data_IF_012589535900
#
_entry.id   IF_012589535900
#
_cell.length_a   1.000
_cell.length_b   1.000
_cell.length_c   1.000
_cell.angle_alpha   90.00
_cell.angle_beta   90.00
_cell.angle_gamma   90.00
#
_symmetry.space_group_name_H-M   'P 1'
#
loop_
_entity.id
_entity.type
_entity.pdbx_description
1 polymer ?
#
# COMPACT_ATOMS: atom_id res chain seq x y z
N UNK A 1 0.16 -19.44 43.71
CA UNK A 1 1.19 -18.05 43.61
C UNK A 1 2.27 -18.28 42.06
N UNK A 2 1.52 -17.92 41.28
CA UNK A 2 1.58 -18.23 40.08
C UNK A 2 3.35 -17.52 39.37
N UNK A 3 3.74 -18.22 39.02
CA UNK A 3 4.79 -18.16 38.34
C UNK A 3 4.95 -17.48 36.87
N UNK A 4 4.29 -15.81 37.12
CA UNK A 4 4.05 -14.65 35.83
C UNK A 4 5.38 -13.97 35.67
N UNK A 5 6.67 -15.01 35.70
CA UNK A 5 7.45 -14.41 34.57
C UNK A 5 6.83 -13.74 33.48
N UNK A 6 7.46 -11.82 33.97
CA UNK A 6 6.58 -11.32 32.61
C UNK A 6 6.46 -11.25 31.65
N UNK A 7 5.84 -11.90 30.21
CA UNK A 7 5.64 -12.18 29.26
C UNK A 7 6.56 -10.98 28.44
N UNK A 8 6.52 -10.08 28.70
CA UNK A 8 6.87 -8.51 28.40
C UNK A 8 8.23 -8.20 28.74
N UNK A 9 9.02 -8.94 29.57
CA UNK A 9 10.30 -8.70 30.15
C UNK A 9 11.27 -9.95 29.34
N UNK A 10 10.36 -11.19 28.82
CA UNK A 10 11.09 -12.01 28.07
C UNK A 10 11.29 -11.88 26.56
N UNK A 11 10.07 -10.87 26.26
CA UNK A 11 10.41 -10.17 24.65
C UNK A 11 11.15 -9.17 24.81
N UNK A 12 11.03 -7.82 25.94
CA UNK A 12 12.12 -7.19 25.78
C UNK A 12 13.90 -7.15 25.88
N UNK A 13 13.76 -8.56 26.53
CA UNK A 13 15.61 -9.10 26.92
C UNK A 13 15.66 -9.99 25.76
N UNK A 14 14.75 -10.67 24.47
CA UNK A 14 14.66 -11.00 24.24
C UNK A 14 16.05 -11.26 23.08
N UNK A 15 17.61 -12.02 22.96
CA UNK A 15 18.60 -11.65 21.93
C UNK A 15 18.22 -11.70 20.97
N UNK A 16 18.71 -10.81 20.04
CA UNK A 16 18.78 -10.56 18.30
C UNK A 16 19.00 -11.81 17.73
N UNK A 17 18.17 -12.34 16.96
CA UNK A 17 18.32 -13.74 16.54
C UNK A 17 18.15 -13.29 14.24
N UNK A 18 19.39 -13.18 13.77
CA UNK A 18 20.11 -13.59 12.81
C UNK A 18 18.38 -13.67 12.01
N UNK A 19 17.95 -13.49 11.08
CA UNK A 19 16.81 -13.95 10.42
C UNK A 19 17.27 -15.20 9.26
N UNK A 20 17.00 -16.06 9.03
CA UNK A 20 17.51 -17.28 8.29
C UNK A 20 16.97 -16.38 6.27
N UNK A 21 18.05 -17.09 6.11
CA UNK A 21 18.50 -16.68 4.97
C UNK A 21 17.26 -16.07 3.85
N UNK A 22 16.19 -17.05 3.80
CA UNK A 22 15.11 -17.01 2.80
C UNK A 22 14.51 -15.45 3.69
N UNK A 23 14.22 -15.50 4.77
CA UNK A 23 13.72 -13.94 5.22
C UNK A 23 14.22 -12.73 4.92
N UNK A 24 15.60 -12.45 5.08
CA UNK A 24 16.56 -12.05 4.62
C UNK A 24 16.20 -11.08 3.13
N UNK A 25 16.11 -12.09 2.02
CA UNK A 25 15.94 -12.51 0.30
C UNK A 25 14.67 -11.64 0.78
N UNK A 26 13.59 -12.04 1.12
CA UNK A 26 12.59 -11.15 0.83
C UNK A 26 12.12 -9.82 1.50
N UNK A 27 12.97 -9.31 2.83
CA UNK A 27 12.98 -8.17 3.27
C UNK A 27 14.11 -7.22 2.20
N UNK A 28 15.11 -7.74 1.43
CA UNK A 28 16.07 -7.51 0.47
C UNK A 28 14.52 -6.98 -0.81
N UNK A 29 14.24 -7.95 -0.99
CA UNK A 29 13.27 -7.60 -2.16
C UNK A 29 12.23 -6.62 -1.98
N UNK A 30 11.36 -6.45 -0.93
CA UNK A 30 10.22 -5.81 -0.25
C UNK A 30 11.19 -4.34 -0.06
N UNK A 31 12.53 -4.35 0.53
CA UNK A 31 13.12 -3.33 0.42
C UNK A 31 12.78 -2.29 -1.15
N UNK A 32 13.73 -3.12 -2.06
CA UNK A 32 13.99 -2.95 -3.56
C UNK A 32 12.74 -2.22 -4.02
N UNK A 33 11.92 -3.04 -3.85
CA UNK A 33 10.31 -2.72 -4.31
C UNK A 33 9.93 -1.64 -3.74
N UNK A 34 10.09 -1.32 -2.60
CA UNK A 34 9.37 -0.08 -1.74
C UNK A 34 10.29 1.51 -2.23
N UNK A 35 11.43 1.33 -2.51
CA UNK A 35 12.42 2.34 -2.35
C UNK A 35 12.15 2.72 -4.15
N UNK A 36 12.01 1.91 -5.12
CA UNK A 36 11.66 1.84 -6.60
C UNK A 36 10.15 2.87 -6.36
N UNK A 37 9.15 2.03 -5.88
CA UNK A 37 7.95 2.58 -5.88
C UNK A 37 7.77 3.79 -5.00
N UNK A 38 9.16 4.91 -4.13
CA UNK A 38 9.45 5.74 -3.31
C UNK A 38 9.58 6.69 -4.64
N UNK A 39 10.93 6.58 -5.34
CA UNK A 39 11.44 7.06 -6.00
C UNK A 39 10.37 7.27 -7.09
N UNK A 40 9.69 6.58 -7.86
CA UNK A 40 8.66 6.86 -9.11
C UNK A 40 7.92 7.57 -8.35
N UNK A 41 7.21 7.83 -6.70
CA UNK A 41 6.24 8.11 -6.69
C UNK A 41 6.84 10.23 -6.76
N UNK A 42 8.19 10.11 -5.91
CA UNK A 42 8.39 11.23 -6.05
C UNK A 42 8.88 12.28 -7.17
N UNK A 43 9.18 11.33 -8.21
CA UNK A 43 9.27 11.78 -9.59
C UNK A 43 8.01 12.07 -10.43
N UNK A 44 7.31 11.51 -9.87
CA UNK A 44 5.84 11.90 -10.61
C UNK A 44 4.99 13.35 -9.76
N UNK A 45 5.30 13.52 -8.41
CA UNK A 45 5.40 14.89 -8.07
C UNK A 45 6.12 15.83 -8.62
N UNK A 46 7.45 15.51 -8.99
CA UNK A 46 7.95 16.41 -9.92
C UNK A 46 7.62 16.56 -11.23
N UNK A 47 7.35 15.86 -12.04
CA UNK A 47 6.55 15.99 -13.22
C UNK A 47 4.93 16.41 -13.37
N UNK A 48 4.67 15.98 -12.44
CA UNK A 48 2.72 16.59 -12.86
C UNK A 48 2.70 17.16 -11.52
N UNK A 49 1.13 18.22 -11.56
CA UNK A 49 0.74 18.87 -10.94
C UNK A 49 0.05 17.86 -9.81
N UNK A 50 -0.07 18.18 -8.77
CA UNK A 50 -0.31 17.61 -7.42
C UNK A 50 -2.27 16.72 -7.47
N UNK A 51 -2.92 17.75 -8.33
CA UNK A 51 -4.16 17.16 -8.34
C UNK A 51 -4.12 16.20 -9.51
N UNK A 52 -3.68 16.08 -10.16
CA UNK A 52 -3.79 14.61 -11.11
C UNK A 52 -2.67 13.52 -11.04
N UNK A 53 -1.90 13.27 -9.77
CA UNK A 53 -0.98 12.54 -8.91
C UNK A 53 -1.99 11.96 -7.81
N UNK A 54 -2.97 12.69 -6.68
CA UNK A 54 -4.26 12.35 -5.99
C UNK A 54 -5.23 11.48 -6.71
N UNK A 55 -5.75 11.13 -7.11
CA UNK A 55 -6.75 10.20 -7.53
C UNK A 55 -5.86 8.87 -8.12
N UNK A 56 -3.96 9.05 -8.73
CA UNK A 56 -3.38 7.54 -8.52
C UNK A 56 -3.13 6.97 -7.42
N UNK A 57 -2.70 8.21 -6.48
CA UNK A 57 -2.78 7.19 -5.15
C UNK A 57 -4.30 6.65 -4.49
N UNK A 58 -5.20 7.01 -4.35
CA UNK A 58 -6.37 6.88 -4.10
C UNK A 58 -6.93 5.63 -5.05
N UNK A 59 -6.13 5.23 -6.10
CA UNK A 59 -6.59 3.90 -6.73
C UNK A 59 -5.84 3.18 -5.94
N UNK A 60 -4.93 3.07 -5.77
CA UNK A 60 -3.14 2.36 -4.84
C UNK A 60 -4.11 1.68 -3.52
N UNK A 61 -5.68 2.10 -3.45
CA UNK A 61 -6.51 1.49 -2.33
C UNK A 61 -7.08 0.00 -2.40
N UNK A 62 -7.25 0.30 -4.17
CA UNK A 62 -8.11 -1.17 -4.96
C UNK A 62 -7.02 -2.09 -4.67
N UNK A 63 -5.99 -2.25 -4.46
CA UNK A 63 -5.12 -3.26 -4.85
C UNK A 63 -4.89 -3.68 -3.38
N UNK A 64 -5.05 -2.51 -2.60
CA UNK A 64 -4.81 -2.93 -0.50
C UNK A 64 -6.32 -4.04 -0.43
N UNK A 65 -7.15 -3.31 -0.62
CA UNK A 65 -8.22 -4.28 -0.14
C UNK A 65 -8.14 -5.25 -1.16
N UNK A 66 -8.18 -5.60 -2.28
CA UNK A 66 -7.87 -6.66 -2.71
C UNK A 66 -6.84 -7.35 -2.05
N UNK A 67 -5.85 -7.58 -1.96
CA UNK A 67 -4.96 -8.21 -0.87
C UNK A 67 -5.26 -8.11 0.51
N UNK A 68 -5.88 -7.34 1.21
CA UNK A 68 -6.71 -7.50 2.94
C UNK A 68 -7.50 -8.75 2.48
N UNK A 69 -8.70 -8.52 1.61
CA UNK A 69 -9.66 -9.60 1.50
C UNK A 69 -8.92 -11.29 0.57
N UNK A 70 -7.87 -11.02 0.10
CA UNK A 70 -6.95 -12.58 -0.53
C UNK A 70 -6.39 -13.04 0.90
N UNK A 71 -5.61 -12.34 1.51
CA UNK A 71 -4.67 -13.16 2.63
C UNK A 71 -5.26 -12.84 4.04
N UNK A 72 -5.94 -11.72 4.34
CA UNK A 72 -7.08 -12.12 5.73
C UNK A 72 -8.35 -12.38 5.51
N UNK A 73 -8.70 -12.71 4.47
CA UNK A 73 -10.27 -12.90 4.48
C UNK A 73 -11.03 -11.38 5.24
N UNK A 74 -10.35 -10.58 5.17
CA UNK A 74 -11.04 -9.10 5.65
C UNK A 74 -12.00 -8.76 4.73
N UNK A 75 -13.31 -8.88 4.81
CA UNK A 75 -14.93 -8.44 4.21
C UNK A 75 -15.25 -6.92 4.30
N UNK A 76 -14.71 -6.24 3.08
CA UNK A 76 -14.88 -4.65 2.90
C UNK A 76 -16.50 -4.25 3.59
N UNK A 77 -16.05 -3.50 4.27
CA UNK A 77 -17.29 -2.53 4.50
C UNK A 77 -18.28 -2.21 3.48
N UNK A 78 -19.43 -1.53 3.71
CA UNK A 78 -20.34 -1.09 2.80
C UNK A 78 -19.57 0.05 2.84
N UNK A 79 -19.16 0.97 3.47
CA UNK A 79 -18.16 2.50 3.23
C UNK A 79 -17.25 2.21 2.20
N UNK A 80 -16.20 1.21 2.54
CA UNK A 80 -15.22 0.84 1.56
C UNK A 80 -15.60 0.76 0.24
N UNK A 81 -16.98 -0.36 0.19
CA UNK A 81 -16.90 -0.55 -1.61
C UNK A 81 -17.68 1.10 -1.86
N UNK A 82 -18.37 1.92 -1.48
CA UNK A 82 -18.29 3.30 -1.88
C UNK A 82 -17.22 4.15 -2.02
N UNK A 83 -16.87 3.86 -1.18
CA UNK A 83 -15.19 4.81 -1.49
C UNK A 83 -15.01 3.93 -3.10
N UNK A 84 -14.07 2.56 -2.99
CA UNK A 84 -13.67 1.89 -4.65
C UNK A 84 -14.50 2.45 -5.74
N UNK A 85 -15.51 2.46 -5.35
CA UNK A 85 -16.80 3.01 -6.67
C UNK A 85 -16.39 4.29 -7.34
N UNK A 86 -16.13 5.56 -5.92
CA UNK A 86 -15.71 7.03 -6.55
C UNK A 86 -14.37 6.95 -7.28
N UNK A 87 -13.57 6.07 -6.75
CA UNK A 87 -12.01 6.17 -7.18
C UNK A 87 -12.34 5.39 -8.54
N UNK A 88 -12.91 4.29 -8.85
CA UNK A 88 -12.82 3.76 -10.23
C UNK A 88 -13.62 4.81 -11.14
N UNK A 89 -14.46 5.52 -10.67
CA UNK A 89 -15.19 6.89 -11.53
C UNK A 89 -14.27 7.90 -11.89
N UNK A 90 -13.79 8.21 -10.98
CA UNK A 90 -12.07 9.39 -10.74
C UNK A 90 -11.54 8.55 -12.25
N UNK A 91 -10.77 7.65 -12.29
CA UNK A 91 -10.07 7.42 -13.07
C UNK A 91 -10.76 6.87 -14.41
N UNK A 92 -12.10 6.55 -14.64
CA UNK A 92 -12.57 6.42 -16.29
C UNK A 92 -12.58 8.25 -16.34
N UNK A 93 -13.28 9.12 -15.38
CA UNK A 93 -13.23 10.69 -15.90
C UNK A 93 -11.90 11.11 -16.65
N UNK A 94 -10.83 10.59 -15.98
CA UNK A 94 -9.30 11.56 -16.28
C UNK A 94 -9.17 10.80 -17.50
N UNK A 95 -9.44 9.40 -17.57
CA UNK A 95 -9.10 9.31 -19.41
C UNK A 95 -10.00 9.99 -19.91
N UNK A 96 -11.42 9.82 -19.70
CA UNK A 96 -11.98 10.85 -20.52
C UNK A 96 -11.99 12.08 -20.76
N UNK A 97 -10.99 12.76 -20.12
CA UNK A 97 -10.68 14.12 -19.89
C UNK A 97 -9.33 14.38 -21.17
N UNK A 98 -8.30 13.47 -20.91
CA UNK A 98 -6.69 13.48 -21.42
C UNK A 98 -7.46 12.84 -22.86
N UNK A 99 -8.68 12.22 -23.05
CA UNK A 99 -9.10 11.66 -24.50
C UNK A 99 -9.81 13.23 -24.78
N UNK A 100 -10.16 14.01 -24.32
CA UNK A 100 -10.73 15.04 -24.97
C UNK A 100 -9.19 16.03 -25.17
N UNK A 101 -8.52 16.36 -24.64
CA UNK A 101 -7.72 17.62 -24.03
C UNK A 101 -6.53 16.74 -25.84
N UNK A 102 -6.46 15.86 -26.48
CA UNK A 102 -5.76 15.66 -27.36
C UNK A 102 -6.36 15.29 -28.61
N UNK A 103 -7.67 15.72 -28.61
CA UNK A 103 -8.11 16.31 -29.68
C UNK A 103 -8.63 18.00 -30.39
N UNK A 104 -8.01 18.61 -29.74
CA UNK A 104 -8.34 19.97 -30.05
C UNK A 104 -6.22 20.47 -30.07
#
# INVERSE_FOLDING_TARGET
MTDETPTCLVFMMRPWIFPPVKDLVIMIGIGLLLSIGSYCLAQAYRLAKASTVTPFEYGAMIPAVLWGFVFWNEIPSSSTLIGILFIISSGFYLIRQEARHKIS
#
